data_IF_734623542457
#
_entry.id   IF_734623542457
#
_cell.length_a   1.000
_cell.length_b   1.000
_cell.length_c   1.000
_cell.angle_alpha   90.00
_cell.angle_beta   90.00
_cell.angle_gamma   90.00
#
_symmetry.space_group_name_H-M   'P 1'
#
loop_
_entity.id
_entity.type
_entity.pdbx_description
1 polymer ?
#
# COMPACT_ATOMS: atom_id res chain seq x y z
N UNK A 1 -23.30 14.24 16.11
CA UNK A 1 -22.11 14.11 16.09
C UNK A 1 -20.98 14.63 15.42
N UNK A 2 -20.04 15.19 15.75
CA UNK A 2 -18.81 16.32 14.88
C UNK A 2 -18.71 15.86 14.18
N UNK A 3 -18.65 16.43 12.71
CA UNK A 3 -17.67 15.56 11.27
C UNK A 3 -15.81 16.21 11.43
N UNK A 4 -15.64 15.65 11.26
CA UNK A 4 -13.71 15.78 10.66
C UNK A 4 -13.40 16.00 8.99
N UNK A 5 -12.68 17.12 8.77
CA UNK A 5 -11.71 17.20 7.39
C UNK A 5 -10.70 16.37 7.06
N UNK A 6 -10.75 15.31 6.58
CA UNK A 6 -9.31 14.36 6.29
C UNK A 6 -9.03 14.11 5.06
N UNK A 7 -7.89 14.52 4.60
CA UNK A 7 -7.18 13.96 3.25
C UNK A 7 -7.16 12.52 3.13
N UNK A 8 -7.84 12.02 1.78
CA UNK A 8 -7.74 10.71 1.72
C UNK A 8 -6.34 9.93 2.44
N UNK A 9 -5.00 10.56 2.13
CA UNK A 9 -4.25 9.61 3.31
C UNK A 9 -4.69 9.43 4.91
N UNK A 10 -4.97 10.58 5.23
CA UNK A 10 -4.77 10.70 6.58
C UNK A 10 -6.27 9.55 7.13
N UNK A 11 -7.62 9.93 6.22
CA UNK A 11 -8.56 8.97 6.63
C UNK A 11 -8.47 7.72 6.11
N UNK A 12 -7.36 6.90 5.03
CA UNK A 12 -6.43 5.61 4.77
C UNK A 12 -5.93 5.21 6.33
N UNK A 13 -4.95 6.18 6.66
CA UNK A 13 -4.39 5.91 7.85
C UNK A 13 -5.02 5.33 9.20
N UNK A 14 -6.25 6.48 9.37
CA UNK A 14 -7.18 5.89 10.88
C UNK A 14 -7.84 4.80 10.53
N UNK A 15 -8.45 4.71 9.01
CA UNK A 15 -9.13 3.44 8.63
C UNK A 15 -8.20 2.36 8.97
N UNK A 16 -7.10 1.95 8.05
CA UNK A 16 -6.30 0.95 8.93
C UNK A 16 -6.23 0.80 10.62
N UNK A 17 -5.75 1.38 11.09
CA UNK A 17 -5.42 1.59 12.17
C UNK A 17 -6.01 1.20 13.26
N UNK A 18 -7.48 1.36 12.83
CA UNK A 18 -8.84 1.06 14.00
C UNK A 18 -9.68 -0.08 13.15
N UNK A 19 -8.87 -1.15 12.31
CA UNK A 19 -9.15 -2.16 11.69
C UNK A 19 -9.00 -3.58 12.68
N UNK A 20 -9.74 -4.61 13.19
CA UNK A 20 -10.10 -5.47 14.10
C UNK A 20 -11.04 -6.43 13.50
N UNK A 21 -10.56 -7.92 13.62
CA UNK A 21 -10.87 -9.27 13.65
C UNK A 21 -10.98 -10.16 14.85
N UNK A 22 -12.01 -10.55 14.88
CA UNK A 22 -12.16 -11.44 15.83
C UNK A 22 -12.09 -13.04 15.76
N UNK A 23 -11.68 -13.79 16.14
CA UNK A 23 -11.39 -15.09 15.98
C UNK A 23 -11.52 -15.77 17.60
N UNK A 24 -12.54 -16.90 17.64
CA UNK A 24 -12.66 -17.66 18.85
C UNK A 24 -13.08 -16.81 20.14
N UNK A 25 -13.67 -15.49 19.84
CA UNK A 25 -14.04 -14.99 20.91
C UNK A 25 -13.17 -14.14 21.35
N UNK A 26 -12.18 -13.65 20.74
CA UNK A 26 -10.81 -12.89 21.20
C UNK A 26 -10.89 -11.62 20.09
N UNK A 27 -10.62 -10.39 20.41
CA UNK A 27 -10.55 -9.82 19.06
C UNK A 27 -9.08 -9.35 19.16
N UNK A 28 -8.49 -8.67 17.97
CA UNK A 28 -6.83 -8.58 17.88
C UNK A 28 -7.02 -7.72 16.81
N UNK A 29 -6.13 -6.66 16.98
CA UNK A 29 -5.83 -5.06 15.89
C UNK A 29 -5.26 -6.51 14.49
N UNK A 30 -5.53 -5.83 13.25
CA UNK A 30 -5.58 -6.39 12.03
C UNK A 30 -4.65 -6.22 11.34
N UNK A 31 -4.40 -4.86 11.27
CA UNK A 31 -3.16 -4.10 10.57
C UNK A 31 -2.18 -3.69 11.61
N UNK A 32 -1.26 -4.45 11.70
CA UNK A 32 -0.17 -4.09 12.91
C UNK A 32 1.06 -3.16 12.40
N UNK A 33 1.00 -2.90 11.30
CA UNK A 33 1.62 -1.06 10.22
C UNK A 33 1.86 -1.65 9.30
N UNK A 34 2.74 -0.45 8.75
CA UNK A 34 3.61 -0.13 7.38
C UNK A 34 5.03 -0.60 6.87
N UNK A 35 5.38 -1.23 5.96
CA UNK A 35 6.36 -1.25 5.29
C UNK A 35 6.35 0.15 4.12
N UNK A 36 7.33 1.13 4.56
CA UNK A 36 7.07 1.86 3.38
C UNK A 36 8.90 2.29 2.98
N UNK A 37 8.65 2.64 1.53
CA UNK A 37 9.88 3.21 0.75
C UNK A 37 9.27 3.92 0.14
N UNK A 38 9.39 5.57 0.84
CA UNK A 38 8.86 7.04 0.72
C UNK A 38 10.13 7.74 -0.26
N UNK A 39 9.11 8.15 -1.27
CA UNK A 39 9.61 9.05 -2.75
C UNK A 39 8.15 9.78 -2.95
N UNK A 40 8.94 11.01 -4.46
CA UNK A 40 7.67 11.61 -4.56
C UNK A 40 6.28 11.56 -4.56
N UNK A 41 6.08 10.12 -5.20
CA UNK A 41 4.32 9.39 -5.49
C UNK A 41 3.76 9.19 -3.96
N UNK A 42 4.33 9.14 -2.76
CA UNK A 42 3.67 8.75 -1.54
C UNK A 42 4.15 9.16 0.02
N UNK A 43 5.09 10.19 -0.38
CA UNK A 43 5.68 10.75 0.97
C UNK A 43 4.85 11.66 1.33
N UNK A 44 4.55 12.85 0.34
CA UNK A 44 3.26 13.91 -0.01
C UNK A 44 1.78 13.51 0.77
N UNK A 45 1.63 12.76 0.77
CA UNK A 45 0.38 11.97 1.14
C UNK A 45 0.34 10.79 2.56
N UNK A 46 0.52 9.64 2.23
CA UNK A 46 0.62 8.75 3.23
C UNK A 46 1.92 9.05 4.35
N UNK A 47 3.45 9.13 4.00
CA UNK A 47 4.06 9.81 4.89
C UNK A 47 3.60 11.07 5.15
N UNK A 48 3.29 11.84 4.79
CA UNK A 48 3.17 13.39 5.90
C UNK A 48 2.19 12.94 6.62
N UNK A 49 0.57 11.76 6.39
CA UNK A 49 -0.27 11.38 7.19
C UNK A 49 0.28 10.63 8.81
N UNK A 50 1.29 9.45 7.59
CA UNK A 50 1.87 8.97 9.45
C UNK A 50 2.75 9.59 10.15
N UNK A 51 3.26 10.54 9.70
CA UNK A 51 4.35 11.49 10.70
C UNK A 51 2.92 11.98 11.69
N UNK A 52 1.98 12.82 10.71
CA UNK A 52 1.23 13.64 11.52
C UNK A 52 0.38 12.75 12.53
N UNK A 53 -0.42 11.58 12.37
CA UNK A 53 -0.91 10.45 13.33
C UNK A 53 -0.81 9.10 12.88
N UNK A 54 0.05 8.11 13.09
CA UNK A 54 0.17 7.01 12.80
C UNK A 54 -0.74 6.02 13.65
N UNK A 55 -1.80 6.79 14.99
CA UNK A 55 -1.82 5.96 15.50
C UNK A 55 -0.73 4.82 16.46
N UNK A 56 -1.18 3.82 16.35
CA UNK A 56 -0.52 2.77 17.11
C UNK A 56 -0.19 1.61 16.00
N UNK A 57 -0.10 2.26 14.94
CA UNK A 57 0.22 1.59 13.21
C UNK A 57 2.23 1.77 13.36
N UNK A 58 2.83 0.17 13.34
CA UNK A 58 4.36 0.51 13.37
C UNK A 58 4.95 0.93 11.68
N UNK A 59 5.57 1.93 11.54
CA UNK A 59 6.24 1.99 10.31
C UNK A 59 7.48 1.50 10.43
N UNK A 60 7.44 0.17 9.69
CA UNK A 60 9.15 -0.55 8.72
C UNK A 60 9.20 0.31 8.00
N UNK A 61 10.70 0.67 8.17
CA UNK A 61 12.00 1.39 6.76
C UNK A 61 11.82 0.14 5.83
N UNK A 62 11.58 -0.39 4.48
CA UNK A 62 11.92 -0.63 3.46
C UNK A 62 13.11 -0.14 2.63
N UNK A 63 14.08 -1.48 2.54
CA UNK A 63 14.82 -0.77 1.65
C UNK A 63 15.03 -1.00 0.43
N UNK A 64 14.14 -2.44 0.00
CA UNK A 64 14.01 -2.70 -1.31
C UNK A 64 12.43 -3.44 -1.64
N UNK A 65 11.78 -2.75 -2.17
CA UNK A 65 10.29 -2.80 -2.63
C UNK A 65 10.22 -4.71 -2.38
N UNK A 66 10.24 -5.35 -3.56
CA UNK A 66 10.30 -6.78 -3.73
C UNK A 66 10.20 -7.25 -1.77
N UNK A 67 11.73 -7.24 -1.40
CA UNK A 67 12.23 -7.47 0.04
C UNK A 67 10.77 -7.19 1.27
N UNK A 68 10.75 -5.86 1.07
CA UNK A 68 9.41 -5.72 2.25
C UNK A 68 8.16 -6.22 1.99
N UNK A 69 7.62 -6.15 0.38
CA UNK A 69 6.19 -6.92 -0.23
C UNK A 69 6.55 -8.63 0.62
N UNK A 70 7.59 -9.09 0.24
CA UNK A 70 7.51 -10.36 0.98
C UNK A 70 7.75 -10.96 2.49
N UNK A 71 8.42 -9.89 2.69
CA UNK A 71 8.32 -10.03 4.14
C UNK A 71 7.21 -9.68 5.01
N UNK A 72 6.30 -8.94 4.36
CA UNK A 72 4.60 -8.78 5.14
C UNK A 72 4.26 -9.46 4.26
N UNK A 73 4.14 -10.70 3.90
CA UNK A 73 3.56 -11.67 3.16
C UNK A 73 4.08 -13.31 4.41
N UNK A 74 5.24 -13.01 4.49
CA UNK A 74 6.11 -14.12 5.84
C UNK A 74 5.43 -13.47 6.79
N UNK A 75 5.46 -12.35 7.18
CA UNK A 75 4.46 -11.89 8.29
C UNK A 75 3.00 -12.25 8.65
N UNK A 76 2.03 -12.18 7.79
CA UNK A 76 0.63 -12.36 7.28
C UNK A 76 1.04 -14.15 7.52
N UNK A 77 1.84 -14.41 6.84
CA UNK A 77 1.88 -16.45 7.23
C UNK A 77 1.91 -16.76 8.72
N UNK A 78 3.23 -15.94 9.27
CA UNK A 78 3.45 -16.38 10.74
C UNK A 78 2.04 -15.71 11.51
N UNK A 79 1.53 -15.36 11.10
CA UNK A 79 0.17 -15.25 12.36
C UNK A 79 -0.84 -15.48 11.85
N UNK A 80 -1.16 -16.49 11.07
CA UNK A 80 -1.87 -17.38 10.86
C UNK A 80 -3.29 -16.44 9.77
N UNK A 81 -2.13 -15.25 9.37
CA UNK A 81 -3.15 -14.73 8.25
C UNK A 81 -4.17 -13.73 8.87
N UNK A 82 -4.21 -13.45 10.08
CA UNK A 82 -4.59 -13.10 11.07
C UNK A 82 -4.21 -11.51 11.95
N UNK A 83 -2.88 -11.16 11.14
CA UNK A 83 -2.56 -9.86 10.91
C UNK A 83 -1.49 -9.33 10.12
N UNK A 84 -1.50 -8.23 9.70
CA UNK A 84 -0.57 -7.85 8.04
C UNK A 84 -0.06 -6.64 8.33
N UNK A 85 1.33 -6.55 7.76
CA UNK A 85 1.95 -4.96 7.11
C UNK A 85 1.15 -4.79 6.18
N UNK A 86 0.55 -3.44 5.68
CA UNK A 86 0.49 -3.01 4.20
C UNK A 86 1.74 -2.35 4.05
N UNK A 87 2.45 -2.43 2.40
CA UNK A 87 3.30 -2.09 1.96
C UNK A 87 2.85 -0.80 0.71
N UNK A 88 3.50 0.39 0.68
CA UNK A 88 3.27 1.91 0.43
C UNK A 88 5.45 1.88 -0.70
N UNK A 89 4.66 2.13 -1.80
CA UNK A 89 6.18 2.53 -2.72
C UNK A 89 5.99 3.96 -2.66
N UNK A 90 6.73 4.56 -3.66
CA UNK A 90 6.76 5.57 -4.75
C UNK A 90 6.06 5.00 -5.92
N UNK A 91 6.19 6.08 -6.95
CA UNK A 91 5.40 5.51 -8.27
C UNK A 91 6.74 4.83 -9.04
N UNK A 92 6.46 4.27 -10.42
CA UNK A 92 7.16 3.96 -11.19
C UNK A 92 7.40 2.46 -11.03
N UNK A 93 9.42 2.42 -11.12
CA UNK A 93 9.64 1.14 -11.52
C UNK A 93 10.03 0.17 -10.37
N UNK A 94 10.02 1.18 -9.39
CA UNK A 94 9.73 0.16 -7.87
C UNK A 94 8.58 -0.09 -7.39
N UNK A 95 7.54 0.60 -7.37
CA UNK A 95 6.34 -0.09 -7.79
C UNK A 95 6.34 -1.59 -8.28
N UNK A 96 6.70 -1.95 -9.20
CA UNK A 96 6.64 -3.15 -10.05
C UNK A 96 7.28 -4.08 -9.49
N UNK A 97 8.35 -3.51 -8.48
CA UNK A 97 8.96 -4.77 -7.74
C UNK A 97 7.90 -5.66 -6.47
N UNK A 98 7.06 -4.81 -6.62
CA UNK A 98 6.03 -5.67 -5.52
C UNK A 98 5.03 -6.86 -6.20
N UNK A 99 4.97 -6.62 -7.56
CA UNK A 99 4.04 -7.36 -8.59
C UNK A 99 4.55 -9.03 -8.18
N UNK A 100 5.60 -9.43 -8.19
CA UNK A 100 6.25 -10.39 -7.84
C UNK A 100 5.18 -11.39 -6.25
N UNK A 101 5.49 -10.23 -5.14
CA UNK A 101 4.91 -10.36 -4.08
C UNK A 101 3.67 -10.39 -4.14
N UNK A 102 2.50 -9.84 -4.99
CA UNK A 102 1.33 -9.77 -5.07
C UNK A 102 1.34 -10.93 -5.53
N UNK A 103 1.52 -11.62 -7.03
CA UNK A 103 1.28 -13.00 -7.11
C UNK A 103 1.60 -13.92 -6.67
N UNK A 104 2.25 -14.07 -5.50
CA UNK A 104 2.72 -14.94 -4.63
C UNK A 104 1.96 -15.00 -3.78
N UNK A 105 0.99 -13.60 -3.18
CA UNK A 105 0.26 -13.98 -2.02
C UNK A 105 -1.33 -14.32 -2.34
N UNK A 106 -1.45 -14.03 -4.01
CA UNK A 106 -2.77 -14.19 -4.40
C UNK A 106 -3.11 -15.71 -4.71
N UNK A 107 -2.06 -16.34 -5.42
CA UNK A 107 -1.96 -17.42 -5.28
C UNK A 107 -2.19 -18.14 -4.42
N UNK A 108 -1.52 -18.10 -2.93
CA UNK A 108 -1.45 -18.75 -1.49
C UNK A 108 -2.68 -18.37 -0.40
N UNK A 109 -3.68 -17.37 -1.20
CA UNK A 109 -4.62 -16.82 -0.20
C UNK A 109 -4.05 -15.91 1.03
N UNK A 110 -3.02 -15.33 0.19
CA UNK A 110 -2.41 -14.87 1.73
C UNK A 110 -2.76 -13.18 1.59
N UNK A 111 -3.60 -12.71 2.91
CA UNK A 111 -3.40 -11.15 2.76
C UNK A 111 -2.30 -10.11 2.64
N UNK A 112 -2.38 -9.31 1.34
CA UNK A 112 -1.31 -8.24 1.55
C UNK A 112 -1.91 -7.07 0.72
N UNK A 113 -1.76 -6.22 1.68
CA UNK A 113 -1.95 -4.87 0.77
C UNK A 113 -1.38 -4.18 0.80
N UNK A 114 -1.51 -3.20 -1.12
CA UNK A 114 -0.39 -2.66 -1.64
C UNK A 114 -0.72 -1.55 -1.58
N UNK A 115 0.02 -0.10 -1.96
CA UNK A 115 -0.52 1.27 -1.86
C UNK A 115 0.71 1.76 -2.32
N UNK A 116 0.52 1.45 -3.60
CA UNK A 116 2.13 1.98 -4.69
C UNK A 116 1.17 3.27 -4.82
N UNK A 117 2.05 4.74 -5.12
CA UNK A 117 1.85 6.04 -5.78
C UNK A 117 2.02 5.78 -7.15
N UNK A 118 0.71 6.76 -7.86
CA UNK A 118 0.24 6.32 -9.11
C UNK A 118 0.82 7.67 -9.66
N UNK A 119 0.17 7.94 -11.21
CA UNK A 119 0.26 9.54 -11.83
C UNK A 119 -0.82 10.37 -11.40
N UNK A 120 -0.69 11.57 -11.45
CA UNK A 120 -2.29 12.70 -10.92
C UNK A 120 -3.48 11.92 -11.75
N UNK A 121 -4.36 12.16 -11.68
CA UNK A 121 -5.98 11.43 -11.73
C UNK A 121 -6.15 12.85 -13.18
N UNK A 122 -5.03 14.19 -13.06
CA UNK A 122 -5.44 15.44 -13.62
C UNK A 122 -4.17 14.95 -15.20
N UNK A 123 -3.58 14.06 -14.56
CA UNK A 123 -2.48 13.89 -15.83
C UNK A 123 -1.21 14.56 -15.75
N UNK A 124 -1.86 15.89 -14.92
CA UNK A 124 -0.54 16.86 -14.81
C UNK A 124 0.04 17.51 -14.02
N UNK A 125 1.41 17.64 -13.55
CA UNK A 125 1.92 17.62 -14.73
C UNK A 125 2.74 15.64 -15.44
N UNK A 126 2.84 15.90 -16.65
CA UNK A 126 2.90 15.31 -17.44
C UNK A 126 4.56 14.75 -17.88
N UNK A 127 5.24 14.11 -18.00
CA UNK A 127 5.38 12.85 -16.95
C UNK A 127 5.59 13.52 -15.62
N UNK A 128 4.93 12.80 -14.71
CA UNK A 128 5.88 13.02 -13.48
C UNK A 128 7.25 12.40 -13.14
N UNK A 129 7.96 12.46 -11.93
CA UNK A 129 9.16 12.21 -12.16
C UNK A 129 9.16 10.61 -11.98
N UNK A 130 10.17 9.43 -12.44
CA UNK A 130 10.20 8.55 -12.91
C UNK A 130 8.79 7.53 -12.95
N UNK A 131 7.96 8.69 -13.77
CA UNK A 131 6.40 8.02 -14.79
C UNK A 131 7.06 6.89 -15.71
N UNK A 132 6.80 5.63 -15.85
CA UNK A 132 7.27 4.91 -17.02
C UNK A 132 6.34 4.74 -18.06
N UNK A 133 6.94 5.66 -18.86
CA UNK A 133 5.95 6.53 -20.14
C UNK A 133 5.49 5.28 -21.57
N UNK A 134 4.41 4.81 -21.68
CA UNK A 134 4.07 4.35 -22.86
C UNK A 134 3.62 5.27 -24.03
N UNK A 135 3.79 5.78 -25.26
CA UNK A 135 3.75 6.46 -25.61
C UNK A 135 2.57 6.75 -26.80
N UNK A 136 2.38 5.17 -26.85
CA UNK A 136 0.70 4.18 -27.26
C UNK A 136 -0.07 4.71 -26.37
N UNK A 137 -0.41 4.36 -25.34
CA UNK A 137 -1.34 4.79 -24.41
C UNK A 137 -0.98 5.35 -23.13
N UNK A 138 -1.07 7.04 -23.15
CA UNK A 138 -1.20 7.94 -21.94
C UNK A 138 -1.47 7.59 -20.40
N UNK A 139 -2.83 6.36 -20.18
CA UNK A 139 -3.19 5.90 -19.29
C UNK A 139 -2.87 4.24 -18.41
N UNK A 140 -1.49 4.19 -19.51
CA UNK A 140 -1.28 2.81 -18.51
C UNK A 140 -0.24 3.39 -17.76
N UNK A 141 0.33 2.71 -16.30
CA UNK A 141 1.00 2.86 -15.68
C UNK A 141 1.12 1.87 -15.10
N UNK A 142 2.77 1.95 -14.49
CA UNK A 142 3.50 0.13 -13.96
C UNK A 142 2.51 -0.19 -12.86
N UNK A 143 1.49 0.19 -12.25
CA UNK A 143 0.52 -0.23 -11.46
C UNK A 143 -0.68 -1.15 -12.15
N UNK A 144 -0.99 -1.09 -13.65
CA UNK A 144 -1.73 -1.50 -14.11
C UNK A 144 -1.09 -2.93 -14.49
N UNK A 145 0.16 -3.18 -13.91
CA UNK A 145 0.63 -4.76 -13.56
C UNK A 145 -0.36 -5.45 -12.61
N UNK A 146 -0.42 -4.80 -11.78
CA UNK A 146 -1.31 -5.24 -10.82
C UNK A 146 -2.84 -5.64 -10.23
N UNK A 147 -3.10 -5.51 -12.18
CA UNK A 147 -4.53 -6.07 -11.98
C UNK A 147 -4.61 -7.42 -12.24
N UNK A 148 -3.79 -7.77 -13.04
CA UNK A 148 -3.61 -9.20 -13.16
C UNK A 148 -3.09 -10.66 -12.26
N UNK A 149 -2.36 -9.84 -11.18
CA UNK A 149 -2.07 -10.53 -9.92
C UNK A 149 -2.88 -10.06 -8.46
N UNK A 150 -3.59 -9.09 -8.58
CA UNK A 150 -4.41 -8.95 -7.66
C UNK A 150 -6.06 -9.58 -6.96
N UNK A 151 -6.17 -9.75 -5.48
CA UNK A 151 -7.81 -10.20 -5.80
C UNK A 151 -8.85 -8.72 -5.78
N UNK A 152 -7.84 -7.69 -5.53
CA UNK A 152 -8.79 -6.87 -5.29
C UNK A 152 -8.06 -5.76 -6.06
N UNK A 153 -8.16 -4.91 -7.30
CA UNK A 153 -8.02 -3.62 -7.22
C UNK A 153 -8.37 -2.36 -7.89
N UNK A 154 -7.98 -1.46 -7.38
CA UNK A 154 -8.69 0.00 -7.59
C UNK A 154 -7.46 1.32 -7.65
N UNK A 155 -7.98 2.32 -7.83
CA UNK A 155 -7.34 3.40 -8.14
C UNK A 155 -7.94 4.77 -8.11
N UNK A 156 -7.58 5.53 -6.63
CA UNK A 156 -7.81 6.50 -6.31
C UNK A 156 -7.30 8.08 -6.59
#
# INVERSE_FOLDING_TARGET
MKTIRLTVAQALIKFLDNQYVEFDGKEIKFVEGIFGIFGHGNVLGLGQALEQDSGDLILRQGRNEQGMAHAAIGFAKQNLRKKIYACTSSVGPGAANMITAAATATANRIPLLLLPGDTFATRQPDPVLQQMEQFHDLTLTTNDGFRAVSKYWDRI
#
